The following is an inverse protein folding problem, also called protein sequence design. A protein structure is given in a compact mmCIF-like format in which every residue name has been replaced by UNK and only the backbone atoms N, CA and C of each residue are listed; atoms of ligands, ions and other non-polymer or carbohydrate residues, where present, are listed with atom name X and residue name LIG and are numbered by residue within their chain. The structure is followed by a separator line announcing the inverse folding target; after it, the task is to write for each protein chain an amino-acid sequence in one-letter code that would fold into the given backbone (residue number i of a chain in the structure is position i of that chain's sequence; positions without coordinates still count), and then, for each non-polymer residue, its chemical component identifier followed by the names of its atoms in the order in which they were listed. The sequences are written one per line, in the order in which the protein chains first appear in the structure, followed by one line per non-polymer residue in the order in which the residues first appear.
data_IF_711159027466
#
_entry.id   IF_711159027466
#
_cell.length_a   1.000
_cell.length_b   1.000
_cell.length_c   1.000
_cell.angle_alpha   90.00
_cell.angle_beta   90.00
_cell.angle_gamma   90.00
#
_symmetry.space_group_name_H-M   'P 1'
#
loop_
_entity.id
_entity.type
_entity.pdbx_description
1 polymer ?
#
# COMPACT_ATOMS: atom_id res chain seq x y z
N UNK A 1 8.81 19.21 -7.99
CA UNK A 1 9.37 18.09 -8.91
C UNK A 1 8.31 17.91 -10.38
N UNK A 2 9.10 17.70 -11.61
CA UNK A 2 8.52 17.04 -12.39
C UNK A 2 7.54 16.07 -12.57
N UNK A 3 6.35 15.90 -12.63
CA UNK A 3 5.36 14.54 -12.93
C UNK A 3 5.90 13.73 -13.95
N UNK A 4 6.64 13.01 -13.86
CA UNK A 4 6.73 11.69 -14.54
C UNK A 4 5.86 10.54 -14.56
N UNK A 5 5.51 10.12 -15.47
CA UNK A 5 4.86 9.10 -15.62
C UNK A 5 5.43 7.30 -15.01
N UNK A 6 5.11 7.06 -14.50
CA UNK A 6 6.05 6.22 -13.91
C UNK A 6 5.47 4.47 -13.84
N UNK A 7 4.31 4.48 -14.49
CA UNK A 7 3.59 3.28 -14.52
C UNK A 7 2.36 3.24 -15.69
N UNK A 8 1.86 2.71 -15.80
CA UNK A 8 -0.37 2.43 -17.07
C UNK A 8 -0.37 1.32 -16.53
N UNK A 9 -1.62 1.84 -15.29
CA UNK A 9 -2.62 0.86 -14.83
C UNK A 9 -3.88 0.66 -15.14
N UNK A 10 -4.56 -0.87 -15.43
CA UNK A 10 -6.12 -0.92 -15.54
C UNK A 10 -6.54 -0.01 -14.38
N UNK A 11 -7.65 1.20 -15.02
CA UNK A 11 -8.35 1.66 -13.97
C UNK A 11 -9.07 0.92 -12.81
N UNK A 12 -9.35 -0.37 -12.96
CA UNK A 12 -10.06 -1.34 -12.53
C UNK A 12 -9.08 -1.82 -11.45
N UNK A 13 -7.96 -2.06 -11.75
CA UNK A 13 -6.52 -2.16 -10.77
C UNK A 13 -6.99 -1.30 -10.04
N UNK A 14 -6.91 0.13 -9.89
CA UNK A 14 -6.79 0.95 -8.58
C UNK A 14 -7.48 0.54 -8.14
N UNK A 15 -8.88 0.09 -8.49
CA UNK A 15 -10.05 0.00 -7.09
C UNK A 15 -9.92 -1.48 -6.89
N UNK A 16 -8.70 -2.26 -7.01
CA UNK A 16 -8.78 -3.91 -6.45
C UNK A 16 -7.24 -3.72 -6.22
N UNK A 17 -6.52 -4.36 -6.62
CA UNK A 17 -4.84 -4.52 -6.51
C UNK A 17 -4.15 -3.18 -5.68
N UNK A 18 -3.97 -2.29 -6.98
CA UNK A 18 -3.24 -1.03 -6.66
C UNK A 18 -4.17 -0.27 -5.76
N UNK A 19 -4.85 -0.38 -5.37
CA UNK A 19 -5.62 0.43 -4.58
C UNK A 19 -4.67 2.09 -3.46
N UNK A 20 -5.33 2.84 -2.85
CA UNK A 20 -4.31 3.21 -1.83
C UNK A 20 -3.87 2.93 -0.63
N UNK A 21 -2.11 2.99 -0.87
CA UNK A 21 -1.27 2.43 0.08
C UNK A 21 -0.70 1.16 -0.09
N UNK A 22 -1.25 0.47 -1.71
CA UNK A 22 -0.66 -0.57 -2.73
C UNK A 22 0.43 -0.01 -3.17
N UNK A 23 1.07 -1.55 -2.81
CA UNK A 23 2.29 -0.77 -3.92
C UNK A 23 2.46 -1.08 -5.22
N UNK A 24 2.56 -0.72 -5.94
CA UNK A 24 2.68 -0.69 -7.86
C UNK A 24 4.48 -0.99 -8.11
N UNK A 25 4.54 -2.54 -8.50
CA UNK A 25 5.48 -2.56 -9.42
C UNK A 25 5.66 -1.69 -10.50
N UNK A 26 6.97 -0.99 -11.13
CA UNK A 26 7.25 -0.72 -11.98
C UNK A 26 8.52 -1.43 -13.49
N UNK A 27 8.79 -0.74 -14.22
CA UNK A 27 10.11 -1.88 -14.45
C UNK A 27 11.17 -1.70 -13.87
N UNK A 28 11.57 -0.64 -13.11
CA UNK A 28 13.12 -0.78 -12.56
C UNK A 28 12.72 -0.71 -11.52
N UNK A 29 11.55 0.09 -10.57
CA UNK A 29 11.08 0.35 -9.46
C UNK A 29 9.89 -0.50 -8.30
N UNK A 30 9.48 0.63 -7.11
CA UNK A 30 8.21 -0.16 -6.72
C UNK A 30 7.90 1.82 -6.21
N UNK A 31 6.34 2.21 -6.53
CA UNK A 31 5.71 3.17 -5.71
C UNK A 31 4.66 2.72 -5.44
N UNK A 32 4.08 3.35 -4.60
CA UNK A 32 3.08 3.40 -3.63
C UNK A 32 1.82 4.34 -3.88
N UNK A 33 0.45 3.81 -3.65
CA UNK A 33 -0.35 4.85 -4.36
C UNK A 33 -1.01 5.61 -3.55
N UNK A 34 -0.64 6.93 -3.36
CA UNK A 34 -1.15 8.16 -2.93
C UNK A 34 -2.64 7.91 -2.15
N UNK A 35 -2.72 8.53 -0.99
CA UNK A 35 -3.96 8.64 -0.44
C UNK A 35 -4.41 9.74 -0.97
N UNK A 36 -6.09 9.51 -0.89
CA UNK A 36 -7.44 10.11 -1.65
C UNK A 36 -7.32 11.81 -1.48
N UNK A 37 -6.43 11.93 -0.73
CA UNK A 37 -6.31 13.62 -0.03
C UNK A 37 -5.41 13.92 -1.42
N UNK A 38 -4.89 13.28 -2.11
CA UNK A 38 -4.04 13.90 -3.54
C UNK A 38 -4.53 13.88 -5.10
N UNK A 39 -5.62 12.84 -4.46
CA UNK A 39 -6.39 12.49 -5.86
C UNK A 39 -7.02 13.70 -6.55
N UNK A 40 -7.32 13.45 -8.09
CA UNK A 40 -8.22 14.59 -8.39
C UNK A 40 -9.75 13.99 -8.27
N UNK A 41 -10.63 14.47 -8.33
CA UNK A 41 -12.12 13.86 -7.83
C UNK A 41 -12.36 13.25 -9.43
N UNK A 42 -12.35 12.41 -9.58
CA UNK A 42 -13.27 11.27 -10.64
C UNK A 42 -14.89 11.67 -10.52
N UNK A 43 -15.00 11.06 -12.09
CA UNK A 43 -16.94 10.88 -12.21
C UNK A 43 -17.36 10.31 -10.82
N UNK A 44 -18.59 10.77 -10.50
CA UNK A 44 -19.96 10.03 -8.93
C UNK A 44 -19.91 9.11 -9.66
N UNK A 45 -19.60 7.70 -9.04
CA UNK A 45 -20.57 6.65 -8.85
C UNK A 45 -21.74 6.62 -7.96
N UNK A 46 -22.69 6.35 -8.51
CA UNK A 46 -24.23 6.41 -7.94
C UNK A 46 -24.28 4.90 -7.10
N UNK A 47 -23.99 4.53 -6.19
CA UNK A 47 -24.14 3.19 -5.25
C UNK A 47 -24.17 3.49 -3.70
N UNK A 48 -25.73 4.15 -3.63
CA UNK A 48 -26.07 4.46 -2.18
C UNK A 48 -26.20 3.45 -1.06
N UNK A 49 -26.21 2.06 -1.43
CA UNK A 49 -26.88 1.05 -0.57
C UNK A 49 -25.07 0.52 0.19
N UNK A 50 -23.78 0.94 -0.77
CA UNK A 50 -22.62 0.32 0.08
C UNK A 50 -22.06 1.99 0.17
N UNK A 51 -22.50 3.08 -0.18
CA UNK A 51 -22.03 4.56 0.39
C UNK A 51 -22.74 4.52 1.76
N UNK A 52 -23.88 4.00 2.22
CA UNK A 52 -24.36 3.66 3.59
C UNK A 52 -23.68 2.96 4.46
N UNK A 53 -23.63 1.52 3.94
CA UNK A 53 -22.77 0.37 4.59
C UNK A 53 -21.27 1.04 5.05
N UNK A 54 -20.59 1.81 4.12
CA UNK A 54 -19.53 2.40 4.52
C UNK A 54 -19.70 3.35 5.36
N UNK A 55 -20.41 4.29 5.51
CA UNK A 55 -20.46 5.78 6.26
C UNK A 55 -20.05 7.02 5.48
N UNK A 56 -20.25 6.45 4.16
CA UNK A 56 -19.18 7.92 2.98
C UNK A 56 -20.69 8.34 2.26
N UNK A 57 -20.36 9.50 1.54
CA UNK A 57 -21.48 10.09 1.19
C UNK A 57 -21.29 9.96 -0.18
N UNK A 58 -20.30 9.33 -0.86
CA UNK A 58 -20.37 9.49 -2.53
C UNK A 58 -18.95 8.81 -2.42
N UNK A 59 -19.19 7.82 -3.97
CA UNK A 59 -17.86 7.22 -4.58
C UNK A 59 -17.22 7.98 -5.82
N UNK A 60 -16.24 7.75 -6.16
CA UNK A 60 -15.90 8.78 -7.12
C UNK A 60 -14.91 7.63 -8.23
N UNK A 61 -14.53 8.10 -9.63
CA UNK A 61 -13.98 6.86 -10.02
C UNK A 61 -12.27 7.56 -10.02
N UNK A 62 -11.44 6.47 -10.44
CA UNK A 62 -9.91 6.69 -10.37
C UNK A 62 -10.32 7.83 -11.62
N UNK A 63 -9.58 9.61 -12.08
CA UNK A 63 -9.75 10.04 -13.07
C UNK A 63 -8.67 9.03 -14.19
N UNK A 64 -8.95 9.11 -15.64
CA UNK A 64 -7.86 8.96 -16.84
C UNK A 64 -8.24 9.97 -17.75
N UNK A 65 -7.94 10.88 -17.30
CA UNK A 65 -8.42 12.02 -18.65
C UNK A 65 -6.95 13.17 -18.44
N UNK A 66 -5.52 13.27 -17.71
CA UNK A 66 -4.77 13.81 -17.51
C UNK A 66 -3.49 13.44 -18.55
N UNK A 67 -2.81 14.46 -19.31
CA UNK A 67 -1.77 14.01 -19.82
C UNK A 67 -0.42 13.58 -19.37
N UNK A 68 -0.05 14.32 -17.70
CA UNK A 68 0.51 14.37 -16.78
C UNK A 68 0.86 13.77 -15.29
N UNK A 69 -0.18 12.42 -15.75
CA UNK A 69 -0.08 11.34 -14.77
C UNK A 69 -1.71 11.53 -14.17
N UNK A 70 -2.69 10.42 -14.13
CA UNK A 70 -4.14 10.69 -13.31
C UNK A 70 -3.70 10.38 -11.76
N UNK A 71 -3.35 9.63 -11.71
CA UNK A 71 -3.65 9.26 -10.19
C UNK A 71 -1.77 9.42 -9.34
N UNK A 72 -1.77 9.87 -8.36
CA UNK A 72 0.17 10.50 -7.54
C UNK A 72 0.09 9.26 -6.75
N UNK A 73 1.61 9.02 -6.83
CA UNK A 73 2.32 8.09 -6.27
C UNK A 73 3.67 8.30 -5.70
N UNK A 74 4.35 7.51 -4.81
CA UNK A 74 5.27 7.67 -4.05
C UNK A 74 6.43 6.50 -4.51
N UNK A 75 7.75 6.95 -4.20
CA UNK A 75 8.94 6.04 -4.65
C UNK A 75 9.07 5.19 -2.76
N UNK A 76 8.65 3.84 -3.14
CA UNK A 76 8.74 2.53 -2.11
C UNK A 76 8.88 1.53 -2.16
N UNK A 77 9.65 0.85 -1.32
CA UNK A 77 10.98 1.70 -0.57
C UNK A 77 11.42 2.63 -0.93
N UNK A 78 12.38 3.66 0.09
CA UNK A 78 13.00 4.50 -0.19
C UNK A 78 13.96 3.79 -0.37
N UNK A 79 14.71 2.43 0.82
CA UNK A 79 16.22 2.28 0.64
C UNK A 79 16.01 1.32 -0.66
N UNK A 80 17.12 1.59 -1.24
CA UNK A 80 18.27 0.96 -2.77
C UNK A 80 19.37 0.62 -2.80
N UNK A 81 19.33 -0.05 -3.10
CA UNK A 81 21.02 -0.98 -3.11
C UNK A 81 21.41 -1.27 -5.15
N UNK A 82 22.98 -1.23 -4.90
CA UNK A 82 23.43 -0.97 -6.46
C UNK A 82 23.35 -2.33 -6.66
N UNK A 83 23.56 -2.88 -7.59
CA UNK A 83 23.29 -4.54 -7.99
C UNK A 83 25.28 -4.71 -8.35
N UNK A 84 25.75 -3.69 -8.49
CA UNK A 84 27.81 -4.23 -8.84
C UNK A 84 28.37 -3.92 -7.61
N UNK A 85 28.24 -2.65 -6.77
CA UNK A 85 29.04 -2.31 -5.75
C UNK A 85 28.46 -2.62 -4.48
N UNK A 86 27.01 -3.21 -4.29
CA UNK A 86 26.38 -3.96 -3.28
C UNK A 86 26.38 -2.30 -2.56
N UNK A 87 26.81 -0.82 -2.73
CA UNK A 87 26.09 0.07 -1.92
C UNK A 87 24.33 -0.34 -1.42
N UNK A 88 24.39 0.34 -0.73
CA UNK A 88 23.15 0.29 0.36
C UNK A 88 22.53 1.38 0.81
N UNK A 89 21.47 2.15 0.86
CA UNK A 89 21.21 2.97 1.41
C UNK A 89 19.87 3.80 1.24
N UNK A 90 19.57 5.55 1.13
CA UNK A 90 17.95 5.73 0.49
C UNK A 90 18.50 6.55 -0.77
N UNK A 91 17.59 6.31 -1.69
CA UNK A 91 17.63 6.69 -2.96
C UNK A 91 18.40 7.53 -3.50
N UNK A 92 17.87 8.85 -2.63
CA UNK A 92 18.81 10.07 -3.01
C UNK A 92 20.07 9.93 -2.36
N UNK A 93 20.59 9.11 -1.90
CA UNK A 93 21.68 8.99 -1.29
C UNK A 93 23.00 7.87 -1.88
N UNK A 94 22.20 6.93 -3.05
CA UNK A 94 22.75 5.86 -3.58
C UNK A 94 22.57 6.03 -5.30
N UNK A 95 21.46 6.88 -5.74
CA UNK A 95 21.04 7.36 -7.10
C UNK A 95 21.68 8.56 -7.64
N UNK A 96 22.01 8.90 -8.68
CA UNK A 96 22.21 9.90 -9.63
C UNK A 96 21.08 10.73 -9.89
N UNK A 97 20.84 11.42 -9.66
CA UNK A 97 19.60 12.04 -10.01
C UNK A 97 19.41 12.53 -11.71
N UNK A 98 20.24 12.90 -12.36
CA UNK A 98 20.53 12.87 -13.44
C UNK A 98 20.63 11.61 -14.54
N UNK A 99 21.65 10.56 -14.02
CA UNK A 99 21.66 9.01 -15.27
C UNK A 99 20.27 8.25 -14.31
N UNK A 100 19.72 8.29 -13.29
CA UNK A 100 18.86 7.04 -12.52
C UNK A 100 19.56 5.80 -12.40
N UNK A 101 21.48 6.36 -12.20
CA UNK A 101 22.18 5.18 -11.92
C UNK A 101 22.99 5.06 -10.55
N UNK A 102 23.90 4.15 -9.80
CA UNK A 102 24.17 4.01 -8.90
C UNK A 102 25.69 5.06 -8.83
N UNK A 103 25.71 6.20 -8.34
CA UNK A 103 26.46 7.13 -8.28
C UNK A 103 27.52 7.04 -8.26
N UNK A 104 28.19 5.86 -7.51
CA UNK A 104 29.75 5.73 -7.46
C UNK A 104 30.07 4.61 -8.73
N UNK A 105 29.79 3.82 -9.36
CA UNK A 105 29.23 2.58 -10.52
C UNK A 105 28.91 2.60 -11.58
N UNK A 106 28.00 3.69 -11.41
CA UNK A 106 26.91 4.58 -13.01
C UNK A 106 26.62 2.79 -13.47
N UNK A 107 26.60 1.70 -12.62
CA UNK A 107 25.52 0.72 -12.44
C UNK A 107 23.98 0.42 -12.23
N UNK A 108 22.97 0.20 -12.55
CA UNK A 108 21.89 -0.18 -11.83
C UNK A 108 21.62 -0.37 -10.67
N UNK A 109 20.50 0.50 -10.47
CA UNK A 109 19.97 0.04 -8.56
C UNK A 109 19.03 -0.81 -8.66
N UNK A 110 18.54 -1.22 -7.67
CA UNK A 110 17.25 -1.90 -7.52
C UNK A 110 16.57 -2.02 -6.00
N UNK A 111 15.06 -1.65 -6.18
CA UNK A 111 14.42 -1.08 -4.67
C UNK A 111 15.04 -2.33 -3.84
N UNK A 112 15.33 -1.90 -2.84
CA UNK A 112 15.25 -3.21 -1.29
C UNK A 112 14.40 -4.19 -1.37
N UNK A 113 14.69 -5.01 -1.14
CA UNK A 113 13.58 -6.22 -1.11
C UNK A 113 13.19 -6.48 0.03
N UNK A 114 12.91 -5.90 1.45
CA UNK A 114 12.67 -5.75 2.43
C UNK A 114 11.86 -4.44 3.14
N UNK A 115 10.82 -5.21 3.77
CA UNK A 115 10.11 -3.57 4.01
C UNK A 115 9.83 -4.09 5.91
N UNK A 116 8.93 -3.30 6.18
CA UNK A 116 8.26 -3.35 7.73
C UNK A 116 7.29 -3.00 7.75
N UNK A 117 6.00 -4.22 8.34
CA UNK A 117 4.96 -3.87 8.87
C UNK A 117 4.15 -3.90 9.90
N UNK A 118 3.29 -2.89 10.74
CA UNK A 118 2.67 -3.36 11.24
C UNK A 118 1.29 -3.94 11.68
N UNK A 119 0.40 -4.37 12.60
CA UNK A 119 -0.64 -4.80 12.71
C UNK A 119 -1.81 -3.90 12.61
N UNK A 120 -1.57 -2.20 12.83
CA UNK A 120 -2.25 -1.04 12.58
C UNK A 120 -2.37 -0.83 11.36
N UNK A 121 -1.35 -1.36 10.16
CA UNK A 121 -1.19 -1.41 8.86
C UNK A 121 -0.15 -0.13 8.12
N UNK A 122 0.97 0.33 9.46
CA UNK A 122 1.93 1.04 8.74
C UNK A 122 2.98 0.19 8.28
N UNK A 123 3.66 0.81 7.25
CA UNK A 123 4.63 0.50 6.61
C UNK A 123 6.03 1.37 6.86
N UNK A 124 7.25 0.78 6.62
CA UNK A 124 8.43 1.39 6.37
C UNK A 124 9.80 0.64 6.13
N UNK A 125 10.63 1.21 6.00
CA UNK A 125 11.50 0.82 5.57
C UNK A 125 12.27 0.12 6.33
N UNK A 126 13.11 -1.38 5.93
CA UNK A 126 13.71 -2.13 6.76
C UNK A 126 14.72 -1.23 7.56
N UNK A 127 14.58 -1.40 9.01
CA UNK A 127 15.62 -0.75 10.07
C UNK A 127 17.44 -1.38 9.65
N UNK A 128 17.92 -1.30 8.47
CA UNK A 128 19.34 -2.13 8.38
C UNK A 128 20.33 -1.99 8.74
N UNK A 129 20.26 -0.20 9.33
CA UNK A 129 21.21 0.57 10.59
C UNK A 129 21.38 0.10 11.65
N UNK A 130 19.64 -0.07 12.46
CA UNK A 130 19.58 -0.99 13.52
C UNK A 130 19.93 -2.48 13.71
N UNK A 131 19.52 -3.15 12.42
CA UNK A 131 19.31 -4.77 12.36
C UNK A 131 21.38 -4.71 12.55
N UNK A 132 22.11 -4.11 11.48
CA UNK A 132 23.58 -4.48 11.38
C UNK A 132 24.51 -4.14 13.11
N UNK A 133 23.82 -3.01 13.79
CA UNK A 133 24.38 -2.54 14.52
C UNK A 133 24.02 -3.20 15.98
N UNK A 134 22.50 -4.03 15.81
CA UNK A 134 22.15 -4.74 16.88
C UNK A 134 22.01 -3.70 18.30
N UNK A 135 21.52 -2.62 17.83
CA UNK A 135 21.31 -1.40 18.98
C UNK A 135 20.46 -0.38 18.29
N UNK A 136 19.56 -0.04 19.69
CA UNK A 136 17.92 0.38 19.44
C UNK A 136 18.44 1.88 18.65
N UNK A 137 17.27 2.15 17.74
CA UNK A 137 17.13 3.14 16.96
C UNK A 137 18.71 4.05 16.53
N UNK A 138 19.60 3.49 15.74
CA UNK A 138 20.73 3.68 15.26
C UNK A 138 20.86 4.42 14.70
N UNK A 139 21.20 5.31 14.47
CA UNK A 139 20.81 6.45 13.04
C UNK A 139 22.44 6.91 12.32
N UNK A 140 22.87 5.94 12.36
CA UNK A 140 24.04 5.80 11.17
C UNK A 140 24.92 6.92 11.55
N UNK A 141 26.40 7.22 11.83
CA UNK A 141 27.40 7.76 11.95
C UNK A 141 27.86 8.27 10.99
N UNK A 142 27.19 8.52 9.38
CA UNK A 142 27.73 8.72 8.72
C UNK A 142 28.26 7.49 7.77
N UNK A 143 28.20 6.42 7.99
CA UNK A 143 28.66 5.21 7.75
C UNK A 143 27.72 4.65 6.81
N UNK A 144 28.48 4.00 5.31
CA UNK A 144 27.94 3.65 4.49
C UNK A 144 27.24 1.80 4.57
N UNK A 145 26.36 1.68 4.57
CA UNK A 145 25.63 0.30 4.44
C UNK A 145 26.23 -0.42 3.01
N UNK A 146 26.56 -1.76 2.92
CA UNK A 146 26.56 -2.76 1.40
C UNK A 146 25.68 -3.82 1.80
N UNK A 147 24.78 -4.50 1.02
CA UNK A 147 24.02 -5.68 0.71
C UNK A 147 24.81 -6.92 0.08
N UNK A 148 25.13 -7.52 0.63
CA UNK A 148 26.01 -8.73 0.09
C UNK A 148 25.57 -10.29 0.06
N UNK A 149 25.42 -10.35 -1.54
CA UNK A 149 25.38 -11.74 -1.35
C UNK A 149 26.25 -13.16 -1.29
N UNK A 150 26.27 -13.74 -0.66
CA UNK A 150 27.47 -14.83 -0.20
C UNK A 150 27.99 -16.02 -1.35
N UNK A 151 26.35 -16.00 -2.16
CA UNK A 151 26.17 -16.87 -3.33
C UNK A 151 26.57 -18.58 -2.90
N UNK A 152 26.13 -18.82 -1.98
CA UNK A 152 26.28 -20.21 -1.26
C UNK A 152 25.04 -20.97 -1.58
N UNK A 153 23.98 -19.69 -1.75
CA UNK A 153 22.48 -20.50 -1.92
C UNK A 153 21.51 -19.37 -2.19
N UNK A 154 20.17 -19.16 -2.69
CA UNK A 154 19.77 -18.62 -2.85
C UNK A 154 18.55 -17.84 -1.08
N UNK A 155 19.32 -18.30 -0.31
CA UNK A 155 18.52 -17.77 1.00
C UNK A 155 18.98 -17.09 1.70
N UNK A 156 17.55 -16.25 2.47
CA UNK A 156 18.17 -15.01 3.19
C UNK A 156 19.47 -14.98 4.00
N UNK A 157 20.07 -16.18 4.56
CA UNK A 157 21.17 -16.28 5.25
C UNK A 157 22.46 -15.83 4.00
N UNK A 158 22.39 -16.24 3.01
CA UNK A 158 23.64 -15.68 2.62
C UNK A 158 23.31 -14.28 1.97
N UNK A 159 22.39 -13.28 2.14
CA UNK A 159 21.92 -11.77 2.22
C UNK A 159 22.46 -11.34 3.54
N UNK A 160 24.11 -10.56 3.45
CA UNK A 160 24.81 -9.92 4.73
C UNK A 160 24.74 -8.17 4.42
N UNK A 161 24.14 -7.69 5.52
CA UNK A 161 24.33 -6.23 5.32
C UNK A 161 25.66 -6.03 6.48
N UNK A 162 26.18 -5.18 5.86
CA UNK A 162 27.45 -4.71 6.09
C UNK A 162 28.19 -3.30 6.22
N UNK A 163 28.25 -2.76 7.37
CA UNK A 163 28.68 -1.48 7.67
C UNK A 163 30.09 -1.15 7.48
N UNK A 164 30.66 0.15 7.06
CA UNK A 164 31.77 0.31 7.18
C UNK A 164 32.37 0.73 8.26
N UNK A 165 32.27 0.40 9.49
CA UNK A 165 32.42 0.39 10.42
C UNK A 165 33.15 -1.27 11.18
N UNK A 166 32.89 -2.13 9.98
CA UNK A 166 33.00 -3.23 10.45
C UNK A 166 32.04 -4.37 10.85
N UNK A 167 31.11 -4.03 11.77
CA UNK A 167 30.11 -4.82 11.82
C UNK A 167 29.11 -5.38 10.09
N UNK A 168 29.33 -6.54 10.61
CA UNK A 168 28.49 -7.21 9.77
C UNK A 168 27.55 -8.39 10.36
N UNK A 169 25.77 -8.41 9.42
CA UNK A 169 24.75 -9.45 10.12
C UNK A 169 24.26 -9.66 8.29
N UNK A 170 23.80 -11.44 9.02
CA UNK A 170 23.27 -11.62 8.11
C UNK A 170 21.40 -11.42 8.09
N UNK A 171 20.81 -11.50 7.04
CA UNK A 171 19.14 -11.20 7.10
C UNK A 171 18.59 -12.21 7.65
N UNK A 172 19.34 -13.64 8.16
CA UNK A 172 18.99 -14.82 8.22
C UNK A 172 18.18 -14.33 9.91
N UNK A 173 16.94 -15.35 10.29
CA UNK A 173 15.96 -14.35 11.55
C UNK A 173 15.60 -12.96 11.36
N UNK A 174 15.49 -12.34 10.11
CA UNK A 174 15.15 -10.80 10.20
C UNK A 174 13.50 -11.19 9.79
N UNK A 175 12.97 -12.27 9.68
CA UNK A 175 11.60 -12.71 9.23
C UNK A 175 10.92 -13.26 10.30
N UNK A 176 12.01 -13.65 11.83
CA UNK A 176 11.02 -14.33 13.07
C UNK A 176 10.32 -12.96 13.62
N UNK A 177 9.49 -13.33 13.87
CA UNK A 177 8.15 -12.60 14.56
C UNK A 177 8.43 -11.49 15.55
N UNK A 178 9.58 -11.53 16.08
CA UNK A 178 10.02 -10.64 17.12
C UNK A 178 11.63 -10.20 16.60
N UNK A 179 11.73 -10.76 15.57
CA UNK A 179 13.49 -10.23 14.74
C UNK A 179 13.63 -8.62 15.25
N UNK A 180 12.75 -7.76 15.15
CA UNK A 180 12.93 -6.44 15.32
C UNK A 180 12.64 -5.71 16.65
N UNK A 181 12.22 -6.65 18.05
CA UNK A 181 11.77 -6.66 18.98
C UNK A 181 13.08 -5.46 19.96
N UNK A 182 12.78 -4.67 20.34
CA UNK A 182 13.89 -3.67 21.23
C UNK A 182 14.91 -3.40 20.19
N UNK A 183 15.06 -3.17 18.92
CA UNK A 183 15.66 -2.80 17.81
C UNK A 183 15.23 -1.72 17.19
N UNK A 184 13.97 -2.15 16.48
CA UNK A 184 13.18 -0.64 15.61
C UNK A 184 11.76 -1.40 16.12
N UNK A 185 11.04 -0.18 16.38
CA UNK A 185 9.57 0.04 17.05
C UNK A 185 9.05 0.68 15.82
N UNK A 186 7.51 0.60 15.75
CA UNK A 186 6.72 1.03 14.93
C UNK A 186 6.86 2.81 14.75
N UNK A 187 7.22 3.50 13.83
CA UNK A 187 7.55 4.74 14.07
C UNK A 187 6.26 5.57 13.40
N UNK A 188 4.74 4.86 13.01
CA UNK A 188 3.42 4.69 12.80
C UNK A 188 3.48 5.49 11.23
N UNK A 189 4.38 4.93 10.61
CA UNK A 189 4.64 5.68 9.13
C UNK A 189 3.50 5.25 7.99
N UNK A 190 3.23 6.39 7.62
CA UNK A 190 2.14 5.87 5.89
C UNK A 190 2.69 6.37 5.06
N UNK A 191 3.86 6.19 4.30
CA UNK A 191 4.28 6.61 3.27
C UNK A 191 3.50 7.38 2.17
N UNK A 192 2.10 6.76 2.06
CA UNK A 192 1.53 7.26 1.17
C UNK A 192 0.56 8.43 1.25
N UNK A 193 0.55 8.81 2.93
CA UNK A 193 -0.10 10.21 3.48
C UNK A 193 0.79 11.31 3.19
N UNK A 194 0.17 12.50 3.13
CA UNK A 194 0.74 13.50 3.67
C UNK A 194 0.61 13.88 4.97
N UNK A 195 0.17 13.23 6.01
CA UNK A 195 -0.10 13.68 7.41
C UNK A 195 1.13 13.45 7.97
N UNK A 196 0.86 14.19 9.04
CA UNK A 196 2.33 13.28 10.10
C UNK A 196 1.97 12.01 10.84
N UNK A 197 3.19 11.14 10.98
CA UNK A 197 3.01 10.08 11.53
C UNK A 197 2.45 10.10 12.25
N UNK A 198 1.86 8.54 12.59
CA UNK A 198 0.82 8.35 13.94
C UNK A 198 1.91 7.88 15.24
N UNK A 199 1.15 8.12 16.37
CA UNK A 199 2.17 7.34 17.76
C UNK A 199 1.96 5.57 17.15
N UNK A 200 2.61 5.02 17.52
CA UNK A 200 2.07 3.30 17.16
C UNK A 200 3.33 2.15 18.55
N UNK A 201 2.87 1.02 18.94
CA UNK A 201 3.28 0.72 19.81
C UNK A 201 3.23 -0.64 19.42
N UNK A 202 2.65 -1.03 18.07
CA UNK A 202 2.96 -2.14 18.16
C UNK A 202 4.30 -2.54 16.92
N UNK A 203 4.62 -4.06 17.32
CA UNK A 203 6.02 -4.43 17.04
C UNK A 203 5.69 -4.66 14.96
N UNK A 204 6.83 -4.05 14.76
CA UNK A 204 6.61 -4.24 13.41
C UNK A 204 7.52 -5.67 12.74
N UNK A 205 7.31 -6.27 11.73
CA UNK A 205 7.40 -7.48 11.05
C UNK A 205 7.89 -7.39 9.71
N UNK A 206 9.05 -7.94 9.69
CA UNK A 206 9.36 -7.83 8.29
C UNK A 206 8.52 -8.64 7.03
N UNK A 207 8.50 -8.14 5.82
CA UNK A 207 8.33 -8.73 4.93
C UNK A 207 8.94 -8.37 3.76
N UNK A 208 8.76 -9.53 2.83
CA UNK A 208 9.58 -9.35 1.34
C UNK A 208 8.58 -7.92 0.71
N UNK A 209 9.02 -7.54 0.13
CA UNK A 209 8.70 -5.93 -0.59
C UNK A 209 7.48 -6.52 -2.16
N UNK A 210 8.03 -8.05 -2.28
CA UNK A 210 7.01 -8.67 -2.91
C UNK A 210 5.54 -9.35 -2.99
N UNK A 211 5.92 -9.55 -1.24
CA UNK A 211 4.53 -10.31 -0.81
C UNK A 211 3.43 -9.70 -1.60
N UNK A 212 2.37 -11.02 -1.31
CA UNK A 212 1.40 -10.25 -1.61
C UNK A 212 0.33 -9.38 -0.75
N UNK A 213 0.58 -9.13 0.55
CA UNK A 213 0.35 -9.07 2.01
C UNK A 213 0.77 -7.75 2.01
N UNK A 214 2.00 -7.15 1.17
CA UNK A 214 1.96 -5.75 1.03
C UNK A 214 1.62 -5.21 -0.25
N UNK A 215 0.78 -5.55 -1.30
CA UNK A 215 0.50 -4.73 -2.18
C UNK A 215 -1.19 -4.80 -2.10
N UNK A 216 -1.60 -5.82 -1.59
CA UNK A 216 -2.85 -5.12 -1.47
C UNK A 216 -3.71 -4.28 -0.58
N UNK A 217 -4.27 -3.41 -0.91
CA UNK A 217 -5.29 -2.48 -0.17
C UNK A 217 -6.43 -3.38 0.90
N UNK A 218 -7.24 -2.84 1.57
CA UNK A 218 -8.39 -3.37 2.29
C UNK A 218 -9.28 -3.13 1.26
N UNK A 219 -9.82 -4.08 0.89
CA UNK A 219 -11.02 -4.23 -0.29
C UNK A 219 -12.42 -4.19 0.38
N UNK A 220 -13.53 -3.39 0.09
CA UNK A 220 -15.03 -3.74 0.66
C UNK A 220 -15.31 -3.40 -0.76
N UNK A 221 -16.31 -4.76 -1.13
CA UNK A 221 -17.26 -5.04 -2.25
C UNK A 221 -18.95 -4.82 -2.11
N UNK A 222 -19.36 -4.78 -3.06
CA UNK A 222 -21.12 -5.00 -3.24
C UNK A 222 -20.97 -5.11 -4.31
N UNK A 223 -22.52 -6.35 -4.65
CA UNK A 223 -23.03 -6.51 -6.03
C UNK A 223 -24.35 -6.01 -5.88
N UNK A 224 -24.20 -4.86 -6.88
CA UNK A 224 -25.01 -3.90 -6.95
C UNK A 224 -26.19 -4.55 -8.28
N UNK A 225 -27.31 -4.92 -7.63
CA UNK A 225 -28.48 -5.31 -8.43
C UNK A 225 -29.24 -4.13 -9.37
N UNK A 226 -28.91 -3.48 -10.27
CA UNK A 226 -29.99 -1.81 -10.60
C UNK A 226 -31.32 -3.09 -10.34
N UNK A 227 -31.68 -1.96 -9.78
CA UNK A 227 -33.80 -2.26 -10.04
C UNK A 227 -34.23 -1.51 -10.94
N UNK A 228 -34.34 -2.67 -11.81
CA UNK A 228 -35.17 -2.28 -12.79
C UNK A 228 -36.62 -2.02 -12.86
N UNK A 229 -37.19 -1.35 -12.91
CA UNK A 229 -38.45 -1.25 -12.34
C UNK A 229 -39.19 -2.02 -12.65
N UNK A 230 -39.78 -3.07 -12.56
CA UNK A 230 -40.25 -4.67 -12.61
C UNK A 230 -41.80 -4.34 -12.37
N UNK A 231 -42.79 -5.15 -12.69
CA UNK A 231 -43.91 -5.27 -13.17
C UNK A 231 -44.43 -5.18 -10.97
N UNK A 232 -43.64 -5.99 -10.59
CA UNK A 232 -43.76 -5.93 -8.85
C UNK A 232 -43.99 -4.28 -8.58
N UNK A 233 -43.26 -3.59 -9.10
CA UNK A 233 -42.42 -2.07 -8.39
C UNK A 233 -43.94 -1.15 -8.92
N UNK A 234 -43.88 -1.58 -10.00
CA UNK A 234 -45.25 -0.88 -10.97
C UNK A 234 -46.74 -1.86 -10.18
N UNK A 235 -46.48 -2.69 -9.34
CA UNK A 235 -47.82 -3.23 -9.05
C UNK A 235 -48.33 -3.08 -7.36
N UNK A 236 -47.45 -2.43 -6.99
CA UNK A 236 -47.05 -2.01 -5.88
C UNK A 236 -47.11 -0.47 -5.58
N UNK A 237 -46.48 0.15 -6.70
CA UNK A 237 -47.13 1.48 -6.62
C UNK A 237 -48.55 2.12 -6.82
N UNK A 238 -49.19 1.08 -7.82
CA UNK A 238 -50.36 1.06 -7.94
C UNK A 238 -51.43 0.45 -7.20
N UNK A 239 -51.06 -0.34 -6.20
CA UNK A 239 -51.94 -0.89 -5.48
C UNK A 239 -51.72 -0.74 -4.23
N UNK A 240 -50.58 0.00 -3.54
CA UNK A 240 -50.20 0.21 -2.48
C UNK A 240 -49.40 1.42 -2.32
N UNK A 241 -50.07 1.83 -2.70
CA UNK A 241 -49.29 3.67 -2.85
C UNK A 241 -49.39 4.13 -1.16
N UNK A 242 -49.97 3.59 0.11
CA UNK A 242 -50.04 3.99 1.38
C UNK A 242 -48.52 3.56 1.82
N UNK A 243 -48.40 2.17 1.51
CA UNK A 243 -46.78 1.67 2.29
C UNK A 243 -45.68 2.58 2.70
N UNK A 244 -45.44 2.87 3.65
CA UNK A 244 -44.43 3.72 3.91
C UNK A 244 -43.36 2.89 3.77
N UNK A 245 -42.28 2.85 2.76
CA UNK A 245 -41.36 1.55 2.51
C UNK A 245 -39.98 1.37 3.45
N UNK A 246 -40.29 2.85 4.08
CA UNK A 246 -38.98 2.52 5.23
C UNK A 246 -39.39 2.21 6.43
N UNK A 247 -40.33 1.20 6.58
CA UNK A 247 -40.41 0.58 7.63
C UNK A 247 -40.07 -1.03 7.09
N UNK A 248 -39.31 -1.82 8.51
CA UNK A 248 -38.88 -3.00 8.99
C UNK A 248 -39.91 -3.94 8.12
N UNK A 249 -39.06 -4.96 6.81
CA UNK A 249 -39.83 -5.69 5.84
C UNK A 249 -41.21 -6.41 6.68
N UNK A 250 -40.59 -6.91 7.73
CA UNK A 250 -41.63 -7.34 8.86
C UNK A 250 -42.64 -7.05 9.02
N UNK A 251 -42.80 -5.50 9.57
CA UNK A 251 -44.18 -4.75 9.41
C UNK A 251 -44.51 -4.48 8.09
N UNK A 252 -43.97 -4.67 7.42
CA UNK A 252 -44.61 -4.59 5.79
C UNK A 252 -45.53 -5.47 5.54
N UNK A 253 -44.52 -6.92 5.85
CA UNK A 253 -45.22 -8.04 5.51
C UNK A 253 -46.82 -8.41 6.48
N UNK A 254 -46.82 -7.50 7.54
CA UNK A 254 -48.06 -7.49 8.51
C UNK A 254 -49.23 -7.39 7.92
N UNK A 255 -49.21 -6.34 7.21
CA UNK A 255 -49.93 -5.39 6.13
C UNK A 255 -50.69 -6.17 5.73
N UNK A 256 -49.85 -7.39 4.70
CA UNK A 256 -50.68 -7.92 3.73
C UNK A 256 -51.02 -9.07 4.32
N UNK A 257 -52.31 -8.89 4.19
CA UNK A 257 -53.62 -10.37 4.17
C UNK A 257 -53.50 -11.44 3.06
N UNK A 258 -52.99 -12.39 3.81
CA UNK A 258 -52.45 -13.42 2.66
C UNK A 258 -54.31 -13.72 1.77
N UNK A 259 -54.79 -13.77 0.31
CA UNK A 259 -55.71 -14.02 0.16
C UNK A 259 -56.34 -15.19 0.72
N UNK A 260 -57.68 -15.18 0.52
CA UNK A 260 -58.32 -16.72 0.72
C UNK A 260 -57.89 -17.23 -0.54
N UNK A 261 -57.96 -18.69 -0.35
CA UNK A 261 -57.56 -19.69 -1.18
C UNK A 261 -58.65 -20.22 -1.71
#
# INVERSE_FOLDING_TARGET
MAANIVAKVRRTSLASTYGVGALLPTADDSVMIRGLQDWHLGDVIQEPRLARSLGVTEFRSPPTWRDNGDVPAIRFPEYVFCTKCRRLGRWYEVIDQVTDKCRTCHEIVSPSRFVCCCTNGHIEDFPYSSWVHQYPRYQGEGHTLSLISQGHTSALSDLVVSCSCGKKRSMDGAFHFNALRGLHGCRGSRPWLSDDDEKCDQTLRTLQRGSSNVWFGVTSSAISIPSVPNIADTFIAAKAHDLNLDRPAADLARTFRAPAG
#
